data_IF_225913002988
#
_entry.id   IF_225913002988
#
_cell.length_a   1.000
_cell.length_b   1.000
_cell.length_c   1.000
_cell.angle_alpha   90.00
_cell.angle_beta   90.00
_cell.angle_gamma   90.00
#
_symmetry.space_group_name_H-M   'P 1'
#
loop_
_entity.id
_entity.type
_entity.pdbx_description
1 polymer ?
#
# COMPACT_ATOMS: atom_id res chain seq x y z
N UNK A 1 -17.69 14.77 -0.81
CA UNK A 1 -17.88 15.79 0.62
C UNK A 1 -18.54 16.68 0.84
N UNK A 2 -17.92 17.66 0.75
CA UNK A 2 -19.08 19.34 0.49
C UNK A 2 -20.36 19.57 0.07
N UNK A 3 -21.10 18.50 -0.50
CA UNK A 3 -21.72 18.07 -1.55
C UNK A 3 -23.00 17.46 -0.19
N UNK A 4 -22.24 16.70 0.80
CA UNK A 4 -23.18 15.98 1.38
C UNK A 4 -22.86 16.57 2.75
N UNK A 5 -22.44 17.67 3.26
CA UNK A 5 -22.32 18.25 4.43
C UNK A 5 -20.96 17.56 5.45
N UNK A 6 -20.39 17.27 4.69
CA UNK A 6 -19.79 16.42 5.67
C UNK A 6 -17.83 16.80 6.15
N UNK A 7 -17.58 16.82 7.47
CA UNK A 7 -16.64 17.80 8.03
C UNK A 7 -14.91 17.19 7.08
N UNK A 8 -14.39 17.43 6.80
CA UNK A 8 -13.08 17.06 6.29
C UNK A 8 -12.08 17.80 6.44
N UNK A 9 -11.00 17.33 6.65
CA UNK A 9 -9.72 18.22 6.86
C UNK A 9 -8.70 16.97 5.65
N UNK A 10 -8.06 17.98 4.91
CA UNK A 10 -6.89 17.68 3.49
C UNK A 10 -5.60 17.61 4.26
N UNK A 11 -5.06 16.57 4.25
CA UNK A 11 -3.62 16.66 3.83
C UNK A 11 -3.12 16.30 3.22
N UNK A 12 -2.21 16.96 1.91
CA UNK A 12 -1.78 16.55 0.75
C UNK A 12 -0.32 16.93 0.58
N UNK A 13 -0.03 17.13 1.63
CA UNK A 13 1.78 17.50 1.65
C UNK A 13 2.05 15.89 1.50
N UNK A 14 2.75 15.13 1.03
CA UNK A 14 3.04 13.41 0.89
C UNK A 14 3.80 13.69 -0.32
N UNK A 15 5.12 13.48 -0.24
CA UNK A 15 6.29 13.34 -0.99
C UNK A 15 6.71 11.63 -1.26
N UNK A 16 6.73 11.64 -2.80
CA UNK A 16 7.07 10.35 -2.69
C UNK A 16 8.11 9.86 -1.95
N UNK A 17 8.29 8.29 -1.25
CA UNK A 17 8.97 7.98 -0.50
C UNK A 17 8.73 9.05 0.89
N UNK A 18 7.58 8.70 1.45
CA UNK A 18 7.16 9.39 2.89
C UNK A 18 8.35 8.96 3.88
N UNK A 19 8.70 9.99 4.27
CA UNK A 19 9.58 9.80 6.05
C UNK A 19 9.11 10.08 6.83
N UNK A 20 9.74 9.95 7.90
CA UNK A 20 8.55 9.74 9.17
C UNK A 20 8.89 11.26 9.48
N UNK A 21 9.31 12.35 9.01
CA UNK A 21 8.81 13.25 9.69
C UNK A 21 7.18 13.93 9.39
N UNK A 22 6.91 13.53 7.71
CA UNK A 22 5.63 13.68 6.85
C UNK A 22 4.55 13.11 7.74
N UNK A 23 4.86 11.84 8.11
CA UNK A 23 3.73 11.32 9.19
C UNK A 23 3.77 11.57 10.75
N UNK A 24 4.38 12.47 11.17
CA UNK A 24 4.74 12.92 12.33
C UNK A 24 3.53 14.37 11.81
N UNK A 25 3.76 15.10 11.42
CA UNK A 25 3.30 16.28 10.65
C UNK A 25 1.67 16.08 10.38
N UNK A 26 1.67 14.67 9.93
CA UNK A 26 -0.39 14.42 9.44
C UNK A 26 -0.68 13.60 10.74
N UNK A 27 -0.01 13.04 11.25
CA UNK A 27 -0.33 12.90 12.72
C UNK A 27 -0.83 13.86 13.28
N UNK A 28 0.13 14.95 14.11
CA UNK A 28 -0.42 16.28 14.83
C UNK A 28 -1.81 16.79 13.93
N UNK A 29 -2.07 16.57 12.97
CA UNK A 29 -3.32 17.42 12.54
C UNK A 29 -4.25 16.07 12.39
N UNK A 30 -4.27 15.03 12.45
CA UNK A 30 -5.37 13.87 12.74
C UNK A 30 -5.94 14.08 13.96
N UNK A 31 -4.69 14.47 15.47
CA UNK A 31 -4.82 14.52 16.47
C UNK A 31 -6.01 15.80 17.24
N UNK A 32 -5.48 17.15 16.04
CA UNK A 32 -6.18 18.17 16.48
C UNK A 32 -7.91 18.08 16.00
N UNK A 33 -7.48 17.65 14.97
CA UNK A 33 -9.23 17.06 14.11
C UNK A 33 -9.78 16.01 14.42
N UNK A 34 -9.53 15.32 15.06
CA UNK A 34 -9.72 13.86 15.66
C UNK A 34 -11.07 13.20 14.62
N UNK A 35 -10.33 12.68 13.81
CA UNK A 35 -11.25 12.01 12.27
C UNK A 35 -11.75 10.42 13.19
N UNK A 36 -12.79 10.15 12.40
CA UNK A 36 -13.56 9.32 12.88
C UNK A 36 -13.15 8.07 11.29
N UNK A 37 -12.76 8.89 10.21
CA UNK A 37 -12.37 8.00 9.08
C UNK A 37 -11.55 8.63 8.22
N UNK A 38 -10.27 7.73 7.96
CA UNK A 38 -9.23 8.43 6.85
C UNK A 38 -9.36 7.70 5.94
N UNK A 39 -9.08 8.32 5.11
CA UNK A 39 -9.44 7.90 3.21
C UNK A 39 -8.08 8.96 2.83
N UNK A 40 -6.98 7.79 2.07
CA UNK A 40 -6.26 7.80 1.65
C UNK A 40 -6.03 7.50 0.27
N UNK A 41 -6.21 8.76 -0.43
CA UNK A 41 -6.37 8.70 -2.46
C UNK A 41 -5.14 9.31 -2.86
N UNK A 42 -4.80 7.97 -3.70
CA UNK A 42 -3.39 8.52 -4.18
C UNK A 42 -2.63 6.92 -4.51
N UNK A 43 -1.20 7.11 -4.66
CA UNK A 43 -0.58 5.54 -4.88
C UNK A 43 -0.42 4.83 -3.45
N UNK A 44 1.42 4.23 -3.66
CA UNK A 44 1.57 3.50 -2.66
C UNK A 44 2.12 5.02 -1.60
N UNK A 45 2.93 6.10 -2.39
CA UNK A 45 3.16 6.73 -1.07
C UNK A 45 2.12 7.24 -0.20
N UNK A 46 1.46 7.87 -0.39
CA UNK A 46 0.45 8.26 0.28
C UNK A 46 -0.59 7.25 1.28
N UNK A 47 -1.13 6.12 0.55
CA UNK A 47 -1.49 5.50 1.54
C UNK A 47 -0.58 4.40 2.73
N UNK A 48 0.70 4.51 2.33
CA UNK A 48 1.54 3.94 3.33
C UNK A 48 1.83 5.05 4.46
N UNK A 49 1.50 6.21 4.26
CA UNK A 49 2.11 7.20 4.70
C UNK A 49 1.08 7.35 5.86
N UNK A 50 -0.51 7.09 5.44
CA UNK A 50 -1.66 7.12 6.14
C UNK A 50 -1.76 6.33 6.95
N UNK A 51 -1.15 4.51 6.25
CA UNK A 51 -1.44 3.72 7.10
C UNK A 51 -0.42 3.78 8.50
N UNK A 52 0.72 5.03 8.60
CA UNK A 52 1.68 4.61 10.05
C UNK A 52 1.03 6.31 10.41
N UNK A 53 0.44 6.75 9.98
CA UNK A 53 -0.28 8.16 10.60
C UNK A 53 -1.54 7.93 11.25
N UNK A 54 -2.14 6.27 10.62
CA UNK A 54 -3.38 6.11 11.32
C UNK A 54 -2.79 5.35 12.52
N UNK A 55 -1.62 4.22 12.40
CA UNK A 55 -1.19 3.72 13.19
C UNK A 55 -0.69 4.52 15.33
N UNK A 56 0.26 5.87 14.40
CA UNK A 56 0.52 7.18 15.27
C UNK A 56 -0.62 7.53 16.04
N UNK A 57 -1.94 7.65 15.65
CA UNK A 57 -3.03 8.47 15.78
C UNK A 57 -3.86 7.50 16.89
N UNK A 58 -3.98 6.27 16.76
CA UNK A 58 -4.60 5.27 17.30
C UNK A 58 -3.82 4.93 18.68
N UNK A 59 -2.19 4.89 18.46
CA UNK A 59 -1.48 3.95 19.51
C UNK A 59 -0.25 5.60 19.81
N UNK A 60 0.01 6.57 19.89
CA UNK A 60 0.31 7.44 20.65
C UNK A 60 1.71 6.95 21.17
N UNK A 61 1.54 6.00 22.21
CA UNK A 61 2.76 4.94 22.91
C UNK A 61 3.99 4.49 21.86
N UNK A 62 3.29 4.23 20.61
CA UNK A 62 4.34 3.44 19.99
C UNK A 62 5.45 4.24 19.46
N UNK A 63 6.52 3.65 19.24
CA UNK A 63 7.72 4.68 18.74
C UNK A 63 8.19 3.94 17.39
N UNK A 64 8.26 4.65 16.33
CA UNK A 64 8.56 4.00 14.83
C UNK A 64 9.79 3.06 15.33
N UNK A 65 10.84 3.30 15.95
CA UNK A 65 12.11 2.86 16.68
C UNK A 65 11.88 1.50 16.96
N UNK A 66 10.71 0.97 17.44
CA UNK A 66 9.76 0.08 18.21
C UNK A 66 9.60 -1.21 17.09
N UNK A 67 8.25 -0.52 16.48
CA UNK A 67 8.37 -1.37 15.01
C UNK A 67 9.63 -1.76 14.23
N UNK A 68 10.50 -0.87 13.72
CA UNK A 68 12.00 -1.45 13.01
C UNK A 68 12.32 -2.23 13.43
N UNK A 69 12.78 -2.43 14.78
CA UNK A 69 13.61 -3.12 15.48
C UNK A 69 12.83 -4.80 15.30
N UNK A 70 11.40 -4.90 15.33
CA UNK A 70 10.61 -5.62 15.48
C UNK A 70 10.47 -6.26 14.32
N UNK A 71 10.78 -6.17 13.21
CA UNK A 71 10.05 -6.67 11.99
C UNK A 71 10.61 -7.96 11.90
N UNK A 72 11.87 -7.78 12.19
CA UNK A 72 12.63 -8.87 11.73
C UNK A 72 12.10 -10.82 11.74
N UNK A 73 11.37 -10.53 12.63
CA UNK A 73 10.64 -12.49 12.45
C UNK A 73 9.22 -12.30 13.00
N UNK A 74 8.15 -11.84 11.45
CA UNK A 74 6.74 -12.24 12.11
C UNK A 74 6.53 -13.62 12.90
N UNK A 75 7.16 -14.49 12.62
CA UNK A 75 6.44 -15.65 13.01
C UNK A 75 6.60 -16.21 14.84
N UNK A 76 7.92 -15.08 14.91
CA UNK A 76 8.66 -14.51 16.34
C UNK A 76 8.44 -13.62 17.06
N UNK A 77 6.99 -13.27 16.84
CA UNK A 77 6.69 -11.84 17.70
C UNK A 77 6.86 -11.78 19.42
N UNK A 78 7.88 -11.28 19.77
CA UNK A 78 8.15 -11.02 20.80
C UNK A 78 7.12 -9.61 21.24
N UNK A 79 6.96 -9.02 20.19
CA UNK A 79 5.88 -7.75 20.40
C UNK A 79 4.81 -7.97 19.49
N UNK A 80 3.29 -7.50 20.53
CA UNK A 80 2.20 -7.62 20.14
C UNK A 80 2.55 -6.53 19.43
N UNK A 81 2.05 -6.65 18.04
CA UNK A 81 1.24 -5.01 17.31
C UNK A 81 -0.12 -4.83 17.75
N UNK A 82 -0.48 -3.38 17.78
CA UNK A 82 -1.69 -3.16 18.33
C UNK A 82 -2.59 -3.52 17.65
N UNK A 83 -3.95 -3.33 18.23
CA UNK A 83 -5.19 -3.53 17.20
C UNK A 83 -5.48 -2.03 16.47
N UNK A 84 -5.97 -1.58 15.07
CA UNK A 84 -6.06 -0.41 14.98
C UNK A 84 -7.70 -0.71 14.56
N UNK A 85 -8.33 0.21 14.31
CA UNK A 85 -9.71 0.28 13.20
C UNK A 85 -10.11 0.70 14.66
N UNK A 86 -10.70 0.93 15.82
CA UNK A 86 -11.22 1.30 16.82
C UNK A 86 -11.66 2.43 17.19
N UNK A 87 -10.73 3.40 16.99
CA UNK A 87 -11.48 5.13 16.85
C UNK A 87 -11.53 5.57 15.27
N UNK A 88 -10.90 4.86 14.19
CA UNK A 88 -11.25 5.37 13.14
C UNK A 88 -10.79 4.45 12.03
N UNK A 89 -12.16 4.14 11.00
CA UNK A 89 -11.86 3.42 9.95
C UNK A 89 -11.09 3.91 8.68
N UNK A 90 -10.39 2.89 8.13
CA UNK A 90 -9.62 3.50 7.11
C UNK A 90 -9.91 2.95 5.37
N UNK A 91 -10.07 3.85 4.34
CA UNK A 91 -10.25 3.45 2.98
C UNK A 91 -9.14 4.03 2.43
N UNK A 92 -8.96 2.97 1.16
CA UNK A 92 -7.69 3.05 0.99
C UNK A 92 -8.09 4.04 -0.76
N UNK A 93 -8.06 4.18 -1.64
CA UNK A 93 -8.20 4.59 -2.81
C UNK A 93 -7.37 4.84 -3.71
N UNK A 94 -6.29 3.35 -4.40
CA UNK A 94 -5.60 3.96 -5.14
C UNK A 94 -5.73 4.39 -6.47
N UNK A 95 -4.57 5.14 -7.07
CA UNK A 95 -4.32 5.95 -8.37
C UNK A 95 -3.57 5.74 -9.10
N UNK A 96 -2.48 4.54 -8.75
CA UNK A 96 -1.48 3.95 -9.49
C UNK A 96 -1.84 2.40 -9.60
N UNK A 97 -1.89 1.60 -10.62
CA UNK A 97 -1.70 0.20 -10.87
C UNK A 97 -0.70 -0.62 -10.40
N UNK A 98 -0.10 -0.97 -9.25
CA UNK A 98 1.29 -1.51 -8.85
C UNK A 98 1.30 -1.77 -7.38
N UNK A 99 1.30 -1.19 -6.73
CA UNK A 99 2.16 -1.67 -5.66
C UNK A 99 0.80 -2.82 -4.48
N UNK A 100 -0.33 -2.70 -4.77
CA UNK A 100 -1.09 -3.20 -3.94
C UNK A 100 -1.73 -2.31 -2.97
N UNK A 101 -1.45 -1.59 -2.32
CA UNK A 101 -0.96 -1.00 -0.83
C UNK A 101 -2.74 -0.70 -0.28
N UNK A 102 -3.59 -0.88 -1.04
CA UNK A 102 -5.02 -0.86 -0.33
C UNK A 102 -5.52 -1.86 0.36
N UNK A 103 -4.79 -3.23 -0.26
CA UNK A 103 -4.74 -4.57 0.77
C UNK A 103 -4.06 -5.11 1.45
N UNK A 104 -2.83 -4.60 1.59
CA UNK A 104 -1.59 -5.13 2.16
C UNK A 104 -2.04 -4.45 3.45
N UNK A 105 -1.18 -5.77 4.05
CA UNK A 105 -0.73 -5.18 5.69
C UNK A 105 0.77 -4.63 5.98
N UNK A 106 1.21 -4.15 4.45
CA UNK A 106 2.47 -3.26 4.75
C UNK A 106 2.41 -1.88 4.59
N UNK A 107 3.42 -0.69 4.90
CA UNK A 107 3.98 0.59 4.78
C UNK A 107 5.05 0.44 4.77
N UNK A 108 5.48 1.13 3.59
CA UNK A 108 7.65 1.25 4.02
C UNK A 108 7.52 2.89 3.84
N UNK A 109 7.92 3.53 5.01
CA UNK A 109 8.66 4.81 5.26
C UNK A 109 10.38 4.87 5.24
N UNK A 110 10.41 5.71 4.78
CA UNK A 110 12.22 6.34 4.76
C UNK A 110 12.50 6.93 5.65
N UNK A 111 13.70 6.90 6.11
CA UNK A 111 14.66 7.02 6.96
C UNK A 111 15.32 7.93 6.15
N UNK A 112 15.28 9.30 5.85
CA UNK A 112 16.16 10.10 4.88
C UNK A 112 17.83 10.35 5.73
N UNK A 113 17.64 10.83 7.00
CA UNK A 113 19.08 11.02 8.07
C UNK A 113 19.54 9.59 7.40
N UNK A 114 19.07 8.48 7.54
CA UNK A 114 20.08 7.02 7.89
C UNK A 114 20.15 6.53 6.31
N UNK A 115 19.53 7.19 5.15
CA UNK A 115 19.32 6.55 3.72
C UNK A 115 18.71 5.49 4.08
N UNK A 116 18.02 5.02 4.69
CA UNK A 116 17.24 3.57 4.75
C UNK A 116 15.91 3.53 4.41
N UNK A 117 15.15 2.55 3.69
CA UNK A 117 13.71 2.56 3.73
C UNK A 117 13.40 1.25 4.67
N UNK A 118 12.25 1.80 5.33
CA UNK A 118 11.71 0.38 6.87
C UNK A 118 10.57 0.35 6.22
N UNK A 119 10.45 -1.32 6.12
CA UNK A 119 9.23 -2.03 5.76
C UNK A 119 8.19 -2.15 7.27
N UNK A 120 7.21 -2.00 7.46
CA UNK A 120 6.09 -1.94 8.77
C UNK A 120 5.37 -2.90 8.60
N UNK A 121 5.05 -4.15 9.01
CA UNK A 121 3.96 -5.41 8.75
C UNK A 121 3.47 -5.35 9.75
N UNK A 122 2.13 -5.64 9.93
CA UNK A 122 1.31 -6.13 10.46
C UNK A 122 -0.40 -6.37 10.00
N UNK A 123 -0.97 -7.27 10.08
CA UNK A 123 -2.50 -7.57 9.65
C UNK A 123 -3.27 -6.58 9.80
N UNK A 124 -3.18 -5.41 10.94
CA UNK A 124 -3.51 -4.42 11.50
C UNK A 124 -3.67 -2.97 10.71
N UNK A 125 -2.69 -3.18 9.63
CA UNK A 125 -2.11 -1.95 8.91
C UNK A 125 -2.98 -2.33 7.87
N UNK A 126 -4.20 -3.47 7.97
CA UNK A 126 -4.95 -3.26 6.43
C UNK A 126 -5.89 -2.65 6.49
N UNK A 127 -6.44 -1.76 5.47
CA UNK A 127 -7.23 -0.84 4.81
C UNK A 127 -8.58 -1.84 5.43
N UNK A 128 -9.50 -0.99 6.03
CA UNK A 128 -11.10 -1.35 6.69
C UNK A 128 -11.89 -1.79 5.16
N UNK A 129 -11.60 -0.88 4.04
CA UNK A 129 -12.52 -0.97 2.98
C UNK A 129 -11.37 -0.54 1.51
N UNK A 130 -11.14 -1.24 0.45
CA UNK A 130 -10.56 -0.51 -1.00
C UNK A 130 -11.67 -0.01 -2.11
N UNK A 131 -11.22 0.44 -2.15
CA UNK A 131 -12.26 1.24 -3.43
C UNK A 131 -11.32 1.73 -4.80
N UNK A 132 -11.48 0.29 -5.52
CA UNK A 132 -10.63 0.26 -6.64
C UNK A 132 -11.57 0.79 -8.05
N UNK A 133 -11.07 1.95 -8.16
CA UNK A 133 -11.94 2.40 -9.08
C UNK A 133 -11.22 2.91 -10.52
N UNK A 134 -11.55 1.87 -11.91
CA UNK A 134 -10.51 2.12 -12.73
C UNK A 134 -10.50 4.04 -13.49
N UNK A 135 -11.21 4.89 -13.03
CA UNK A 135 -11.38 5.91 -13.65
C UNK A 135 -10.25 6.80 -12.85
N UNK A 136 -9.95 6.11 -11.85
CA UNK A 136 -8.87 7.09 -11.44
C UNK A 136 -7.28 6.84 -11.83
N UNK A 137 -7.32 5.91 -12.87
CA UNK A 137 -6.08 5.42 -13.36
C UNK A 137 -5.61 5.62 -15.05
N UNK A 138 -7.12 6.08 -15.55
CA UNK A 138 -6.92 6.41 -16.98
C UNK A 138 -5.92 7.46 -17.19
N UNK A 139 -5.55 8.80 -16.39
CA UNK A 139 -4.75 9.90 -16.35
C UNK A 139 -3.60 9.48 -16.10
N UNK A 140 -2.91 8.42 -15.81
CA UNK A 140 -1.46 7.86 -15.49
C UNK A 140 -0.92 7.91 -16.74
N UNK A 141 0.58 8.53 -16.49
CA UNK A 141 1.61 8.31 -17.84
C UNK A 141 1.94 7.24 -17.87
N UNK A 142 2.11 6.91 -19.23
CA UNK A 142 2.63 5.55 -20.01
C UNK A 142 3.64 4.88 -19.13
N UNK A 143 4.86 6.05 -19.08
CA UNK A 143 6.02 5.73 -18.34
C UNK A 143 5.53 4.65 -16.93
N UNK A 144 4.33 5.43 -15.97
CA UNK A 144 3.95 5.03 -14.52
C UNK A 144 3.49 3.81 -14.65
N UNK A 145 2.65 3.58 -16.03
CA UNK A 145 1.74 2.63 -16.33
C UNK A 145 2.90 0.96 -16.35
N UNK A 146 3.93 1.46 -16.99
CA UNK A 146 4.94 0.41 -17.27
C UNK A 146 5.91 0.02 -16.15
N UNK A 147 6.16 1.28 -15.51
CA UNK A 147 7.18 0.45 -14.17
C UNK A 147 6.07 -0.32 -12.65
N UNK A 148 4.69 0.80 -13.06
CA UNK A 148 4.08 0.21 -11.55
C UNK A 148 3.50 -1.51 -12.62
N UNK A 149 3.25 -1.55 -13.69
CA UNK A 149 2.52 -2.96 -14.31
C UNK A 149 3.49 -3.85 -14.23
N UNK A 150 4.73 -3.32 -14.45
CA UNK A 150 6.02 -4.52 -14.03
C UNK A 150 6.58 -5.03 -12.57
N UNK A 151 5.82 -3.86 -11.51
CA UNK A 151 6.03 -3.83 -10.38
C UNK A 151 4.72 -4.89 -10.22
N UNK A 152 3.94 -5.02 -10.28
CA UNK A 152 2.49 -6.00 -10.47
C UNK A 152 2.71 -7.57 -10.78
N UNK A 153 3.71 -7.84 -12.04
CA UNK A 153 4.48 -8.80 -12.56
C UNK A 153 5.49 -9.29 -11.82
N UNK A 154 5.94 -8.81 -10.85
CA UNK A 154 7.03 -8.97 -9.99
C UNK A 154 6.21 -9.71 -8.78
N UNK A 155 5.36 -8.30 -7.91
CA UNK A 155 4.51 -8.89 -7.02
C UNK A 155 4.08 -10.48 -6.91
N UNK A 156 2.93 -10.76 -7.84
CA UNK A 156 2.43 -11.76 -8.59
C UNK A 156 3.26 -13.01 -8.66
N UNK A 157 4.82 -12.98 -9.21
CA UNK A 157 5.18 -13.72 -9.34
C UNK A 157 6.13 -14.17 -8.30
N UNK A 158 6.59 -13.62 -7.37
CA UNK A 158 7.10 -13.38 -6.29
C UNK A 158 6.54 -14.37 -5.17
N UNK A 159 5.01 -13.82 -5.03
CA UNK A 159 4.03 -14.35 -4.67
C UNK A 159 3.76 -15.96 -4.88
N UNK A 160 4.09 -16.09 -5.71
CA UNK A 160 3.76 -17.46 -6.68
C UNK A 160 4.87 -18.66 -6.13
N UNK A 161 6.20 -17.92 -6.08
CA UNK A 161 7.18 -18.69 -6.21
C UNK A 161 7.37 -19.00 -4.71
N UNK A 162 6.84 -18.14 -3.54
CA UNK A 162 7.42 -17.84 -2.07
C UNK A 162 7.34 -19.25 -1.46
N UNK A 163 8.14 -19.34 -0.49
CA UNK A 163 7.96 -20.61 0.35
C UNK A 163 6.34 -20.35 1.48
N UNK A 164 5.96 -19.56 1.44
CA UNK A 164 4.67 -19.11 1.97
C UNK A 164 3.48 -19.41 1.40
N UNK A 165 3.63 -19.32 -0.08
CA UNK A 165 2.77 -19.62 -1.57
C UNK A 165 1.73 -20.85 -1.07
N UNK A 166 0.38 -20.82 -1.35
CA UNK A 166 -0.77 -21.71 -0.94
C UNK A 166 -1.74 -21.81 -2.48
N UNK A 167 -2.26 -22.71 -2.35
CA UNK A 167 -3.47 -23.23 -3.57
C UNK A 167 -3.86 -21.51 -3.34
N UNK A 168 -4.41 -20.84 -2.33
CA UNK A 168 -5.22 -19.33 -2.36
C UNK A 168 -4.37 -18.39 -3.02
N UNK A 169 -3.39 -18.30 -2.42
CA UNK A 169 -2.53 -17.37 -3.03
C UNK A 169 -1.84 -17.50 -4.42
N UNK A 170 -1.62 -18.78 -4.77
CA UNK A 170 -1.21 -19.34 -6.21
C UNK A 170 -1.95 -18.57 -7.19
N UNK A 171 -3.58 -19.10 -6.65
CA UNK A 171 -4.71 -18.58 -8.08
C UNK A 171 -4.73 -17.35 -8.19
N UNK A 172 -4.62 -16.48 -7.35
CA UNK A 172 -4.73 -14.64 -6.87
C UNK A 172 -3.37 -14.45 -8.13
N UNK A 173 -2.25 -14.87 -7.75
CA UNK A 173 -0.99 -14.69 -8.28
C UNK A 173 -1.00 -15.23 -10.04
N UNK A 174 -1.25 -16.59 -10.17
CA UNK A 174 -1.61 -16.97 -11.72
C UNK A 174 -2.82 -15.71 -12.21
N UNK A 175 -3.68 -15.76 -11.82
CA UNK A 175 -4.80 -14.20 -12.16
C UNK A 175 -4.21 -12.97 -12.37
N UNK A 176 -3.74 -12.23 -11.44
CA UNK A 176 -2.81 -10.99 -11.66
C UNK A 176 -1.73 -11.26 -12.86
N UNK A 177 -0.86 -12.32 -12.83
CA UNK A 177 0.28 -12.64 -13.99
C UNK A 177 -0.30 -12.84 -15.33
N UNK A 178 -1.40 -13.52 -14.96
CA UNK A 178 -2.25 -13.32 -16.94
C UNK A 178 -2.92 -12.18 -17.39
N UNK A 179 -3.32 -11.21 -16.14
CA UNK A 179 -4.17 -9.85 -16.75
C UNK A 179 -2.66 -8.89 -16.81
N UNK A 180 -1.78 -8.88 -15.90
CA UNK A 180 -0.45 -7.93 -16.61
C UNK A 180 -0.43 -8.40 -18.46
N UNK A 181 -0.28 -10.16 -18.64
CA UNK A 181 0.32 -10.16 -19.79
C UNK A 181 -0.44 -10.02 -20.96
N UNK A 182 -2.08 -10.14 -20.52
CA UNK A 182 -2.89 -9.30 -21.90
C UNK A 182 -3.14 -8.15 -21.91
N UNK A 183 -3.00 -7.24 -21.06
CA UNK A 183 -3.09 -5.72 -20.64
C UNK A 183 -2.21 -4.97 -20.59
N UNK A 184 -1.39 -5.27 -20.27
CA UNK A 184 -0.26 -4.52 -19.94
C UNK A 184 0.43 -3.32 -21.20
N UNK A 185 0.62 -4.11 -22.28
CA UNK A 185 0.88 -2.98 -23.17
C UNK A 185 -0.03 -2.16 -24.10
N UNK A 186 -1.32 -2.38 -24.16
CA UNK A 186 -2.34 -2.05 -23.91
C UNK A 186 -2.33 -0.45 -22.92
N UNK A 187 -2.67 -0.63 -22.26
CA UNK A 187 -2.56 -0.21 -20.76
C UNK A 187 -1.40 1.14 -21.01
N UNK A 188 -0.62 0.88 -21.39
CA UNK A 188 0.97 2.02 -21.64
C UNK A 188 0.83 2.68 -22.95
N UNK A 189 0.46 2.02 -23.70
CA UNK A 189 0.37 2.24 -25.45
C UNK A 189 -0.84 3.05 -25.81
N UNK A 190 -1.92 2.59 -24.92
CA UNK A 190 -3.19 3.44 -25.47
C UNK A 190 -4.17 3.94 -24.93
N UNK A 191 -3.43 3.61 -23.38
CA UNK A 191 -4.56 3.96 -22.19
C UNK A 191 -5.85 3.52 -22.16
N UNK A 192 -6.36 2.79 -22.41
CA UNK A 192 -7.75 2.24 -22.72
C UNK A 192 -8.64 1.89 -21.39
N UNK A 193 -9.63 2.23 -21.38
CA UNK A 193 -10.59 2.15 -20.34
C UNK A 193 -10.41 0.71 -19.68
N UNK A 194 -10.49 -0.10 -20.68
CA UNK A 194 -10.65 -1.84 -20.18
C UNK A 194 -9.46 -1.94 -20.15
N UNK A 195 -8.02 -1.66 -20.85
CA UNK A 195 -6.51 -2.15 -20.36
C UNK A 195 -6.26 -1.73 -18.55
N UNK A 196 -6.85 -0.48 -18.54
CA UNK A 196 -6.61 0.14 -17.32
C UNK A 196 -6.85 -0.44 -16.11
N UNK A 197 -8.41 -0.81 -16.25
CA UNK A 197 -9.48 -1.66 -15.55
C UNK A 197 -8.50 -3.36 -15.36
N UNK A 198 -7.89 -3.57 -16.23
CA UNK A 198 -7.48 -4.77 -16.14
C UNK A 198 -6.15 -4.75 -15.40
N UNK A 199 -5.80 -3.55 -15.81
CA UNK A 199 -4.32 -3.49 -14.76
C UNK A 199 -4.47 -2.98 -13.21
N UNK A 200 -5.34 -2.37 -12.94
CA UNK A 200 -6.15 -1.75 -11.89
C UNK A 200 -6.34 -2.99 -10.73
N UNK A 201 -7.52 -4.04 -11.45
CA UNK A 201 -7.68 -4.95 -10.90
C UNK A 201 -6.53 -6.33 -10.80
N UNK A 202 -5.32 -5.98 -12.09
CA UNK A 202 -4.17 -6.98 -11.43
C UNK A 202 -3.64 -6.88 -10.51
N UNK A 203 -3.12 -5.35 -9.95
CA UNK A 203 -2.80 -5.07 -9.17
C UNK A 203 -3.06 -5.06 -7.37
N UNK A 204 -4.30 -5.23 -7.16
CA UNK A 204 -5.15 -5.48 -6.08
C UNK A 204 -5.17 -6.79 -6.04
N UNK A 205 -5.00 -7.91 -7.11
CA UNK A 205 -5.28 -9.31 -6.73
C UNK A 205 -4.06 -10.00 -6.50
N UNK A 206 -3.06 -9.36 -7.10
CA UNK A 206 -1.21 -9.12 -6.89
C UNK A 206 -1.43 -8.74 -5.45
N UNK A 207 -1.71 -8.07 -4.95
CA UNK A 207 -1.91 -7.38 -3.20
C UNK A 207 -2.36 -8.33 -2.49
N UNK A 208 -3.34 -8.74 -2.56
CA UNK A 208 -3.93 -9.88 -1.75
C UNK A 208 -3.19 -10.94 -2.06
N UNK A 209 -2.66 -11.51 -3.06
CA UNK A 209 -1.76 -12.49 -3.01
C UNK A 209 -0.26 -12.35 -2.34
N UNK A 210 0.67 -11.48 -2.31
CA UNK A 210 1.90 -10.77 -1.84
C UNK A 210 1.43 -10.74 -0.12
N UNK A 211 0.73 -10.38 0.26
CA UNK A 211 -0.52 -9.95 1.89
C UNK A 211 -0.16 -11.28 2.63
N UNK A 212 0.08 -12.38 1.56
CA UNK A 212 -0.02 -13.43 2.44
C UNK A 212 0.96 -14.50 2.13
N UNK A 213 1.25 -14.37 0.69
CA UNK A 213 2.59 -15.30 0.37
C UNK A 213 4.25 -14.15 0.40
N UNK A 214 3.72 -13.21 0.96
CA UNK A 214 4.80 -12.39 1.09
C UNK A 214 5.81 -12.09 -0.18
N UNK A 215 6.99 -11.55 -0.10
CA UNK A 215 8.03 -11.14 -1.22
C UNK A 215 9.28 -11.95 -1.51
N UNK A 216 9.93 -11.87 -2.38
CA UNK A 216 11.35 -13.01 -2.32
C UNK A 216 12.44 -11.95 -2.60
N UNK A 217 13.08 -12.20 -3.34
CA UNK A 217 14.35 -11.77 -3.58
C UNK A 217 14.34 -10.45 -4.36
N UNK A 218 13.91 -10.03 -5.54
CA UNK A 218 14.01 -8.75 -6.11
C UNK A 218 13.46 -7.82 -5.22
N UNK A 219 12.02 -8.13 -4.72
CA UNK A 219 11.83 -6.68 -3.60
C UNK A 219 13.05 -6.75 -2.38
N UNK A 220 13.15 -7.65 -2.26
CA UNK A 220 14.60 -8.07 -1.25
C UNK A 220 15.79 -6.97 -1.60
N UNK A 221 16.80 -6.74 -2.73
CA UNK A 221 17.40 -6.32 -3.37
C UNK A 221 16.92 -4.64 -3.69
N UNK A 222 15.46 -4.34 -4.34
CA UNK A 222 15.21 -3.26 -4.48
C UNK A 222 15.06 -2.24 -3.20
N UNK A 223 14.52 -2.80 -2.27
CA UNK A 223 14.64 -1.94 -1.17
C UNK A 223 16.32 -1.77 -0.20
N UNK A 224 17.37 -2.36 -0.70
CA UNK A 224 18.96 -1.89 -0.25
C UNK A 224 19.38 -1.07 -1.25
N UNK A 225 19.04 -0.86 -2.78
CA UNK A 225 19.70 0.17 -3.32
C UNK A 225 19.03 1.59 -3.49
#
# INVERSE_FOLDING_TARGET
LRRNKVVYQIFADVEPDPDITTVNRGTEIMRAFKPDTIIALGGGSPMDAAKVMWLFYEQPEVDFRDLVQKFMDIRKRAFKFPLLGKKTKFIAIPTTSGTGSEVTPFAVISDKANNRKYPIADYSLTPTVAIVDPALVLTVPGFVAADTGMDVLTHATEAYVSQMASDYTDGLALQAIKLVFENLESSVKNADFHSREKMHNASTIAGMAFANAFLGISHSMAHKL
#
